data_IF_496366244059
#
_entry.id   IF_496366244059
#
_cell.length_a   1.000
_cell.length_b   1.000
_cell.length_c   1.000
_cell.angle_alpha   90.00
_cell.angle_beta   90.00
_cell.angle_gamma   90.00
#
_symmetry.space_group_name_H-M   'P 1'
#
loop_
_entity.id
_entity.type
_entity.pdbx_description
1 polymer ?
#
# COMPACT_ATOMS: atom_id res chain seq x y z
N UNK A 1 -12.18 21.16 -9.02
CA UNK A 1 -11.83 20.97 -9.01
C UNK A 1 -10.99 20.48 -9.44
N UNK A 2 -10.53 21.11 -9.98
CA UNK A 2 -9.38 20.15 -10.44
C UNK A 2 -8.53 19.46 -9.18
N UNK A 3 -8.35 20.04 -8.14
CA UNK A 3 -7.76 19.23 -7.37
C UNK A 3 -8.00 18.28 -7.02
N UNK A 4 -9.82 17.98 -6.84
CA UNK A 4 -10.10 17.15 -6.23
C UNK A 4 -9.93 15.59 -7.43
N UNK A 5 -9.37 15.73 -8.47
CA UNK A 5 -9.30 14.59 -9.30
C UNK A 5 -7.86 14.06 -9.36
N UNK A 6 -7.16 14.58 -8.44
CA UNK A 6 -5.31 14.13 -8.49
C UNK A 6 -5.37 13.40 -6.97
N UNK A 7 -4.62 12.18 -7.30
CA UNK A 7 -4.58 11.39 -6.15
C UNK A 7 -3.40 10.60 -6.23
N UNK A 8 -1.88 10.50 -5.11
CA UNK A 8 -1.09 9.61 -5.07
C UNK A 8 -0.92 8.43 -4.73
N UNK A 9 -0.04 7.80 -5.08
CA UNK A 9 -0.22 6.49 -5.04
C UNK A 9 1.39 5.88 -5.59
N UNK A 10 1.63 4.46 -5.70
CA UNK A 10 2.88 3.96 -6.01
C UNK A 10 2.35 3.16 -6.98
N UNK A 11 3.16 2.20 -8.03
CA UNK A 11 2.87 1.95 -9.05
C UNK A 11 3.81 0.14 -8.52
N UNK A 12 5.01 0.63 -7.83
CA UNK A 12 5.88 -0.45 -8.00
C UNK A 12 6.00 -0.96 -6.29
N UNK A 13 6.07 -1.89 -5.62
CA UNK A 13 6.35 -2.31 -4.43
C UNK A 13 8.03 -2.17 -4.07
N UNK A 14 8.21 -1.46 -2.88
CA UNK A 14 8.98 -1.09 -2.48
C UNK A 14 9.17 -1.52 -0.67
N UNK A 15 10.48 -1.72 -0.12
CA UNK A 15 10.77 -2.10 1.16
C UNK A 15 11.75 -1.20 2.03
N UNK A 16 11.84 -1.23 3.41
CA UNK A 16 12.66 -0.51 3.94
C UNK A 16 12.62 -1.25 5.22
N UNK A 17 13.55 -0.99 6.37
CA UNK A 17 14.08 -1.42 7.28
C UNK A 17 14.07 -0.20 8.51
N UNK A 18 13.98 -0.77 9.74
CA UNK A 18 14.05 0.22 11.10
C UNK A 18 14.85 -0.84 12.00
N UNK A 19 15.57 -0.56 12.84
CA UNK A 19 15.49 -1.43 14.09
C UNK A 19 16.05 -0.73 15.52
N UNK A 20 15.20 -0.87 16.59
CA UNK A 20 15.19 -0.38 18.02
C UNK A 20 15.16 -1.17 19.05
N UNK A 21 16.46 -0.96 19.79
CA UNK A 21 16.42 -1.87 20.65
C UNK A 21 16.64 -3.22 20.38
N UNK A 22 17.38 -4.01 19.33
CA UNK A 22 17.21 -5.15 19.04
C UNK A 22 16.03 -5.62 18.33
N UNK A 23 14.94 -5.16 18.33
CA UNK A 23 13.93 -5.52 17.70
C UNK A 23 13.98 -4.96 16.09
N UNK A 24 13.54 -5.71 14.76
CA UNK A 24 13.78 -5.08 13.81
C UNK A 24 12.21 -5.37 13.14
N UNK A 25 12.32 -4.48 12.01
CA UNK A 25 10.85 -3.88 11.61
C UNK A 25 11.17 -3.93 9.99
N UNK A 26 10.51 -4.73 9.94
CA UNK A 26 10.71 -4.71 8.11
C UNK A 26 9.29 -4.63 7.36
N UNK A 27 9.39 -3.29 6.93
CA UNK A 27 7.95 -2.95 6.17
C UNK A 27 8.33 -2.91 4.89
N UNK A 28 7.39 -3.41 4.42
CA UNK A 28 7.07 -3.31 2.58
C UNK A 28 5.75 -2.71 2.53
N UNK A 29 5.58 -1.77 1.17
CA UNK A 29 4.93 -0.84 0.83
C UNK A 29 4.53 -1.58 -0.88
N UNK A 30 3.07 -1.89 -0.80
CA UNK A 30 2.30 -2.58 -2.24
C UNK A 30 1.14 -1.51 -2.38
N UNK A 31 1.46 -1.67 -4.02
CA UNK A 31 0.26 -0.78 -4.64
C UNK A 31 -0.67 -2.08 -4.47
N UNK A 32 -2.63 -1.52 -3.89
CA UNK A 32 -3.43 -2.64 -3.90
C UNK A 32 -4.50 -1.51 -4.31
N UNK A 33 -5.76 -2.62 -4.75
CA UNK A 33 -6.58 -1.41 -5.43
C UNK A 33 -8.05 -2.27 -4.91
N UNK A 34 -7.66 -3.40 -4.28
CA UNK A 34 -9.32 -3.82 -3.27
C UNK A 34 -8.44 -4.89 -2.13
N UNK A 35 -9.37 -5.01 -1.50
CA UNK A 35 -10.07 -5.68 0.13
C UNK A 35 -9.02 -7.34 0.10
N UNK A 36 -9.88 -7.74 -1.26
CA UNK A 36 -9.10 -8.84 -1.82
C UNK A 36 -7.52 -8.74 -2.00
N UNK A 37 -6.69 -8.10 -2.41
CA UNK A 37 -5.51 -8.30 -3.09
C UNK A 37 -4.44 -7.43 -1.64
N UNK A 38 -5.59 -6.87 -0.73
CA UNK A 38 -5.14 -6.57 0.47
C UNK A 38 -4.76 -8.12 1.34
N UNK A 39 -5.51 -8.96 1.52
CA UNK A 39 -5.53 -10.22 1.80
C UNK A 39 -4.47 -11.00 1.32
N UNK A 40 -4.48 -11.02 0.29
CA UNK A 40 -3.46 -12.06 -0.40
C UNK A 40 -1.98 -11.57 -0.14
N UNK A 41 -1.38 -10.25 0.19
CA UNK A 41 -0.25 -9.75 0.34
C UNK A 41 0.26 -10.01 2.16
N UNK A 42 -0.99 -9.77 2.96
CA UNK A 42 -0.99 -10.08 4.34
C UNK A 42 -0.89 -11.08 4.28
N UNK A 43 -1.00 -11.74 3.69
CA UNK A 43 -1.32 -13.70 3.80
C UNK A 43 0.06 -14.27 3.49
N UNK A 44 0.51 -13.77 2.53
CA UNK A 44 2.05 -13.74 1.75
C UNK A 44 3.19 -13.44 3.17
N UNK A 45 2.75 -12.37 3.59
CA UNK A 45 3.84 -12.32 4.49
C UNK A 45 4.03 -12.81 5.71
N UNK A 46 2.80 -13.36 5.98
CA UNK A 46 2.18 -13.85 7.49
C UNK A 46 3.34 -15.73 6.75
N UNK A 47 2.98 -16.20 5.72
CA UNK A 47 3.96 -17.11 5.52
C UNK A 47 5.19 -17.12 5.11
N UNK A 48 6.07 -16.13 4.88
CA UNK A 48 7.08 -15.79 4.35
C UNK A 48 7.94 -16.08 6.26
N UNK A 49 7.01 -14.60 6.55
CA UNK A 49 8.03 -14.45 8.13
C UNK A 49 7.11 -15.27 9.11
N UNK A 50 6.61 -16.64 9.30
CA UNK A 50 6.27 -17.41 9.71
C UNK A 50 6.84 -17.25 11.27
N UNK A 51 7.69 -16.94 11.49
CA UNK A 51 8.59 -16.72 13.01
C UNK A 51 8.65 -15.89 13.23
N UNK A 52 7.96 -14.85 12.81
CA UNK A 52 8.09 -13.21 13.22
C UNK A 52 7.06 -13.35 14.63
N UNK A 53 7.25 -12.47 15.28
CA UNK A 53 6.48 -11.91 16.27
C UNK A 53 4.72 -11.34 15.95
N UNK A 54 4.66 -10.63 15.21
CA UNK A 54 4.05 -9.99 14.51
C UNK A 54 4.00 -9.42 13.11
N UNK A 55 2.69 -9.41 12.80
CA UNK A 55 2.85 -8.84 11.18
C UNK A 55 1.64 -8.17 11.14
N UNK A 56 2.38 -6.84 11.28
CA UNK A 56 0.95 -5.41 10.93
C UNK A 56 0.42 -5.02 10.39
N UNK A 57 -0.62 -4.05 9.90
CA UNK A 57 -0.13 -3.36 8.36
C UNK A 57 -1.79 -2.12 8.58
N UNK A 58 -1.75 -1.54 7.39
CA UNK A 58 -2.63 -0.87 7.34
C UNK A 58 -2.56 -0.63 5.66
N UNK A 59 -3.80 -0.07 5.31
CA UNK A 59 -4.24 0.17 3.85
C UNK A 59 -5.29 1.37 3.80
N UNK A 60 -5.26 1.68 2.95
CA UNK A 60 -5.83 2.71 2.13
C UNK A 60 -6.67 2.94 0.72
N UNK A 61 -7.70 2.86 -0.05
CA UNK A 61 -7.98 2.59 -0.99
C UNK A 61 -9.09 3.65 -1.36
N UNK A 62 -8.59 3.50 -2.47
CA UNK A 62 -9.84 5.10 -3.24
C UNK A 62 -8.94 5.99 -3.20
N UNK A 63 -9.67 6.66 -4.28
CA UNK A 63 -9.13 7.88 -4.41
C UNK A 63 -9.73 8.60 -3.51
N UNK A 64 -11.21 8.58 -3.14
CA UNK A 64 -11.73 9.17 -2.20
C UNK A 64 -11.01 9.12 -0.94
N UNK A 65 -10.20 8.30 -0.28
CA UNK A 65 -9.44 7.73 0.29
C UNK A 65 -10.36 7.44 1.67
N UNK A 66 -11.75 6.89 1.23
CA UNK A 66 -12.78 6.17 2.29
C UNK A 66 -13.26 4.45 2.82
N UNK A 67 -11.89 4.15 2.42
CA UNK A 67 -12.02 2.38 2.72
C UNK A 67 -10.16 2.33 3.21
N UNK A 68 -10.53 2.54 4.42
CA UNK A 68 -9.17 1.99 5.30
C UNK A 68 -8.99 1.09 6.56
N UNK A 69 -7.99 0.29 6.59
CA UNK A 69 -8.16 -0.25 7.71
C UNK A 69 -6.15 -0.21 9.05
N UNK A 70 -6.47 0.05 9.95
CA UNK A 70 -5.16 -0.35 10.13
C UNK A 70 -5.11 -1.49 11.34
N UNK A 71 -4.18 -2.64 11.59
CA UNK A 71 -4.40 -3.85 12.35
C UNK A 71 -2.74 -4.21 13.05
N UNK A 72 -3.38 -4.54 14.03
CA UNK A 72 -2.06 -4.19 15.66
C UNK A 72 -0.98 -5.61 15.41
N UNK A 73 -2.44 -6.63 15.37
CA UNK A 73 -1.62 -8.29 15.24
C UNK A 73 -0.78 -8.82 16.40
N UNK A 74 -1.51 -8.25 17.51
CA UNK A 74 -0.60 -8.70 18.51
C UNK A 74 -0.34 -7.79 19.81
N UNK A 75 0.30 -6.51 18.99
CA UNK A 75 0.93 -5.93 19.14
C UNK A 75 -0.15 -4.83 20.40
N UNK A 76 -0.35 -4.04 21.76
CA UNK A 76 -0.71 -3.63 22.57
C UNK A 76 -1.60 -2.50 21.13
N UNK A 77 -3.32 -2.34 21.43
CA UNK A 77 -3.49 -1.44 20.77
C UNK A 77 -3.73 -0.70 20.67
N UNK A 78 -3.20 0.14 19.69
CA UNK A 78 -2.81 1.38 18.99
C UNK A 78 -1.50 2.31 18.56
N UNK A 79 -0.42 0.85 18.88
CA UNK A 79 0.53 1.40 18.56
C UNK A 79 1.22 0.13 17.45
N UNK A 80 0.52 -0.41 16.43
CA UNK A 80 1.43 -0.65 15.00
C UNK A 80 0.53 -0.13 13.79
N UNK A 81 -0.92 -0.54 13.91
CA UNK A 81 -1.41 -0.32 12.67
C UNK A 81 -1.59 1.56 13.03
N UNK A 82 -2.31 1.13 13.89
CA UNK A 82 -2.84 3.27 13.59
C UNK A 82 -1.47 4.45 12.99
N UNK A 83 0.00 4.07 13.48
CA UNK A 83 1.31 4.82 13.51
C UNK A 83 1.57 4.62 11.72
N UNK A 84 1.17 3.27 11.11
CA UNK A 84 1.80 2.78 10.14
C UNK A 84 0.56 3.18 8.80
N UNK A 85 -0.87 3.97 9.47
CA UNK A 85 -1.94 4.65 9.19
C UNK A 85 -1.80 5.75 8.75
N UNK A 86 -1.11 6.34 10.16
CA UNK A 86 -0.95 7.82 9.85
C UNK A 86 0.27 7.86 8.93
N UNK A 87 1.09 7.24 8.65
CA UNK A 87 1.67 7.90 7.70
C UNK A 87 1.39 7.48 6.16
N UNK A 88 0.62 6.40 6.17
CA UNK A 88 0.21 6.52 4.50
C UNK A 88 -0.96 7.96 4.73
N UNK A 89 -1.58 8.59 5.46
CA UNK A 89 -2.23 9.83 5.69
C UNK A 89 -1.53 10.94 5.69
N UNK A 90 -0.18 10.93 6.18
CA UNK A 90 0.98 12.23 6.07
C UNK A 90 1.80 12.34 4.68
N UNK A 91 1.60 11.37 3.89
CA UNK A 91 2.26 11.74 2.59
C UNK A 91 0.91 11.50 2.23
N UNK A 92 -0.45 11.62 2.15
CA UNK A 92 -1.18 11.81 1.27
C UNK A 92 -1.38 10.60 0.32
N UNK A 93 -1.57 9.04 0.67
CA UNK A 93 -1.57 8.19 -0.81
C UNK A 93 -2.56 7.58 -0.35
N UNK A 94 -3.12 6.96 -1.52
CA UNK A 94 -4.02 6.01 -1.66
C UNK A 94 -3.66 5.08 -2.63
N UNK A 95 -4.35 3.69 -2.71
CA UNK A 95 -4.16 2.64 -3.16
C UNK A 95 -2.84 1.74 -2.69
N UNK A 96 -2.58 1.95 -2.01
CA UNK A 96 -1.51 1.25 -1.13
C UNK A 96 -2.20 0.66 -0.09
N UNK A 97 -0.96 -0.17 0.54
CA UNK A 97 -1.00 -1.04 1.91
C UNK A 97 0.65 -1.20 2.41
N UNK A 98 0.95 -1.24 3.73
CA UNK A 98 2.33 -1.14 4.19
C UNK A 98 1.84 -1.87 5.26
N UNK A 99 3.09 -3.31 5.42
CA UNK A 99 3.13 -4.63 5.93
C UNK A 99 4.30 -4.02 6.97
N UNK A 100 4.37 -4.14 8.19
CA UNK A 100 5.75 -4.38 8.68
C UNK A 100 5.44 -5.47 9.82
N UNK A 101 6.61 -6.11 9.31
CA UNK A 101 7.16 -7.39 9.98
C UNK A 101 8.00 -6.92 11.27
N UNK A 102 7.42 -7.67 12.63
CA UNK A 102 8.66 -7.56 13.66
C UNK A 102 9.00 -8.60 14.25
N UNK A 103 10.18 -8.46 14.18
CA UNK A 103 11.02 -9.80 15.06
C UNK A 103 11.76 -9.06 16.35
N UNK A 104 11.24 -9.92 17.37
CA UNK A 104 11.47 -8.99 19.08
C UNK A 104 12.59 -9.65 19.16
N UNK A 105 13.80 -8.64 19.75
CA UNK A 105 15.20 -8.35 19.97
C UNK A 105 15.96 -9.04 21.50
N UNK A 106 14.40 -8.89 22.39
CA UNK A 106 14.73 -9.12 23.78
C UNK A 106 14.78 -8.18 24.69
N UNK A 107 14.35 -7.04 23.89
CA UNK A 107 14.24 -5.34 25.32
C UNK A 107 12.81 -5.02 24.77
N UNK A 108 11.91 -4.63 25.31
CA UNK A 108 10.86 -4.04 25.29
C UNK A 108 11.01 -2.83 25.08
N UNK A 109 10.12 -2.24 24.33
CA UNK A 109 9.86 -0.81 23.59
C UNK A 109 9.35 -0.11 24.22
N UNK A 110 8.29 -0.99 24.93
CA UNK A 110 7.03 0.00 25.72
C UNK A 110 6.19 0.66 24.77
N UNK A 111 5.32 1.11 25.13
CA UNK A 111 4.05 1.41 24.13
C UNK A 111 4.65 2.80 23.22
N UNK A 112 5.47 4.02 23.71
CA UNK A 112 5.27 5.08 23.12
C UNK A 112 6.54 4.56 22.38
N UNK A 113 7.62 3.52 22.57
CA UNK A 113 8.66 3.26 21.71
C UNK A 113 8.27 2.41 20.41
N UNK A 114 7.26 1.42 20.55
CA UNK A 114 6.53 0.59 19.76
C UNK A 114 5.32 1.78 18.13
N UNK A 115 5.35 2.50 18.81
CA UNK A 115 4.49 4.11 17.97
C UNK A 115 5.52 4.58 17.26
N UNK A 116 6.49 4.58 17.54
CA UNK A 116 7.88 5.72 17.08
C UNK A 116 8.54 4.45 15.77
N UNK A 117 8.72 2.95 16.59
CA UNK A 117 9.20 2.36 15.41
C UNK A 117 8.24 1.81 14.52
N UNK A 118 6.88 1.84 14.69
CA UNK A 118 6.56 1.27 13.41
C UNK A 118 5.98 2.32 12.42
N UNK A 119 5.98 3.77 12.85
CA UNK A 119 5.87 4.68 12.34
C UNK A 119 7.14 5.12 11.09
N UNK A 120 8.59 4.80 12.14
CA UNK A 120 9.75 4.94 11.66
C UNK A 120 9.53 3.77 10.04
N UNK A 121 9.63 2.43 10.69
CA UNK A 121 9.76 1.27 9.67
C UNK A 121 8.58 1.83 8.47
N UNK A 122 7.48 2.61 8.67
CA UNK A 122 6.55 2.74 7.65
C UNK A 122 7.01 3.76 7.03
N UNK A 123 8.17 4.95 7.27
CA UNK A 123 8.41 5.90 6.89
C UNK A 123 8.87 5.04 6.07
N UNK A 124 10.64 4.55 5.90
CA UNK A 124 11.53 4.00 5.07
C UNK A 124 10.93 3.44 4.52
N UNK A 125 10.15 2.54 4.06
CA UNK A 125 9.33 1.97 3.20
C UNK A 125 8.37 3.22 2.21
N UNK A 126 8.15 3.93 2.77
CA UNK A 126 8.03 4.92 2.13
C UNK A 126 8.69 5.88 0.96
N UNK A 127 9.68 5.84 2.00
CA UNK A 127 10.24 6.36 1.34
C UNK A 127 11.72 6.05 0.33
N UNK A 128 11.51 4.63 -0.02
CA UNK A 128 12.25 3.94 -1.22
C UNK A 128 11.18 3.95 -1.90
N UNK A 129 10.15 4.21 -2.28
CA UNK A 129 8.97 4.04 -3.34
C UNK A 129 8.74 4.85 -3.92
N UNK A 130 8.65 4.86 -5.34
CA UNK A 130 8.66 5.95 -5.85
C UNK A 130 7.32 6.58 -6.01
N UNK A 131 6.96 7.76 -5.78
CA UNK A 131 5.04 8.58 -5.59
C UNK A 131 4.87 8.67 -6.64
N UNK A 132 3.86 8.35 -7.12
CA UNK A 132 3.20 8.92 -8.70
C UNK A 132 1.86 9.76 -8.43
N UNK A 133 1.51 10.66 -9.08
CA UNK A 133 0.18 11.34 -9.03
C UNK A 133 -0.56 10.63 -10.40
N UNK A 134 -1.88 10.47 -9.99
CA UNK A 134 -2.70 10.18 -11.20
C UNK A 134 -4.04 10.77 -11.13
N UNK A 135 -4.97 10.95 -12.33
CA UNK A 135 -6.17 12.11 -12.41
C UNK A 135 -7.43 10.89 -12.54
N UNK A 136 -8.38 10.73 -11.58
CA UNK A 136 -9.34 9.96 -11.55
C UNK A 136 -9.92 9.75 -13.50
N UNK A 137 -9.83 10.85 -13.95
CA UNK A 137 -9.99 10.68 -15.37
C UNK A 137 -9.38 9.53 -15.87
N UNK A 138 -7.66 9.66 -15.91
CA UNK A 138 -6.91 8.38 -16.60
C UNK A 138 -7.45 7.00 -16.03
N UNK A 139 -7.94 6.99 -15.02
CA UNK A 139 -8.42 5.34 -14.67
C UNK A 139 -9.55 5.08 -15.17
N UNK A 140 -10.71 6.30 -15.87
CA UNK A 140 -11.96 5.85 -15.82
C UNK A 140 -12.15 5.65 -17.50
N UNK A 141 -10.54 6.56 -18.56
CA UNK A 141 -10.42 6.25 -19.62
C UNK A 141 -9.97 4.89 -19.82
N UNK A 142 -8.45 4.29 -18.96
CA UNK A 142 -8.29 3.14 -19.00
C UNK A 142 -9.38 2.12 -19.33
N UNK A 143 -10.18 1.77 -17.99
CA UNK A 143 -11.74 1.15 -18.49
C UNK A 143 -12.28 0.97 -19.17
N UNK A 144 -12.37 2.38 -19.95
CA UNK A 144 -13.93 2.46 -20.96
C UNK A 144 -13.35 1.92 -22.36
N UNK A 145 -12.23 1.58 -22.48
CA UNK A 145 -11.86 1.59 -23.93
C UNK A 145 -12.38 0.08 -24.46
N UNK A 146 -13.38 -0.18 -24.80
CA UNK A 146 -13.87 -1.26 -25.78
C UNK A 146 -14.86 -1.66 -25.77
N UNK A 147 -15.91 -1.57 -26.18
CA UNK A 147 -16.54 -1.47 -26.55
C UNK A 147 -17.68 -2.34 -27.96
N UNK A 148 -17.57 -1.69 -27.94
CA UNK A 148 -17.68 -2.40 -29.03
C UNK A 148 -17.50 -2.92 -29.16
N UNK A 149 -17.24 -2.71 -29.11
CA UNK A 149 -16.94 -3.09 -29.09
C UNK A 149 -16.86 -3.66 -28.96
N UNK A 150 -16.89 -4.79 -29.46
CA UNK A 150 -16.93 -5.59 -29.68
C UNK A 150 -16.12 -5.61 -30.75
N UNK A 151 -15.71 -5.04 -31.13
CA UNK A 151 -15.40 -4.92 -31.62
C UNK A 151 -14.61 -3.74 -31.26
N UNK A 152 -14.90 -3.09 -31.46
CA UNK A 152 -13.85 -2.63 -30.51
C UNK A 152 -13.69 -3.03 -29.65
N UNK A 153 -13.82 -2.84 -29.24
CA UNK A 153 -13.00 -3.04 -28.11
C UNK A 153 -12.95 -4.12 -28.21
N UNK A 154 -12.50 -4.32 -28.72
CA UNK A 154 -11.78 -5.11 -29.18
C UNK A 154 -10.72 -4.58 -29.08
N UNK A 155 -10.54 -3.85 -29.33
CA UNK A 155 -9.65 -2.92 -29.58
C UNK A 155 -9.37 -2.34 -28.33
N UNK A 156 -9.59 -2.26 -27.81
CA UNK A 156 -8.87 -1.75 -27.04
C UNK A 156 -8.51 -2.44 -26.39
N UNK A 157 -8.70 -3.03 -26.23
CA UNK A 157 -8.07 -3.75 -25.40
C UNK A 157 -7.50 -3.98 -26.16
N UNK A 158 -7.31 -4.15 -26.92
CA UNK A 158 -6.40 -3.88 -26.45
C UNK A 158 -5.50 -2.75 -26.75
N UNK A 159 -5.37 -2.05 -26.90
CA UNK A 159 -4.57 -1.38 -26.67
C UNK A 159 -4.43 -1.23 -25.64
N UNK A 160 -5.13 -1.69 -25.18
CA UNK A 160 -4.82 -1.22 -24.26
C UNK A 160 -4.34 -1.90 -23.74
N UNK A 161 -5.20 -2.29 -24.18
CA UNK A 161 -4.14 -2.29 -23.78
C UNK A 161 -3.06 -1.50 -23.93
N UNK A 162 -3.53 -1.98 -24.70
CA UNK A 162 -2.65 -1.07 -24.53
C UNK A 162 -2.66 -1.18 -23.69
N UNK A 163 -2.60 -1.16 -24.17
CA UNK A 163 -2.31 -0.36 -23.68
C UNK A 163 -2.31 -0.52 -23.42
N UNK A 164 -2.92 -1.24 -23.96
CA UNK A 164 -2.81 -0.37 -23.89
C UNK A 164 -2.80 -0.87 -24.07
N UNK A 165 -2.53 -0.98 -24.58
CA UNK A 165 -2.50 -0.32 -24.37
C UNK A 165 -2.11 -0.04 -24.71
N UNK A 166 -2.30 -0.14 -25.03
CA UNK A 166 -2.03 0.64 -25.42
C UNK A 166 -2.01 1.22 -25.97
N UNK A 167 -1.97 0.80 -26.55
CA UNK A 167 -1.51 1.48 -26.45
C UNK A 167 -2.49 1.41 -27.03
N UNK A 168 -2.02 1.43 -27.27
CA UNK A 168 -1.93 2.18 -27.56
C UNK A 168 -2.15 2.14 -27.94
N UNK A 169 -2.22 1.94 -27.93
CA UNK A 169 -2.38 2.21 -27.70
C UNK A 169 -2.61 2.34 -28.03
N UNK A 170 -2.14 2.29 -29.05
CA UNK A 170 -2.32 2.06 -28.25
C UNK A 170 -2.38 2.17 -28.38
#
# INVERSE_FOLDING_TARGET
>A
MEGNDVYKTITVAAEGEYSEKRSKFLAFIHPVHTVDEVKEQVEFYQKKYYDARHCCYAYMLGHERKDFRANDNGEPSGTAGKPILGQINSYGLTDVLIVVIRYFGGIKLGTSGLIQAYKAAAIEAIQAARIIEKTVDEEITFFFEYPFMNSVMRIVKELSLIHISEPTRH
#
